data_IF_270432823680
#
_entry.id   IF_270432823680
#
_cell.length_a   1.000
_cell.length_b   1.000
_cell.length_c   1.000
_cell.angle_alpha   90.00
_cell.angle_beta   90.00
_cell.angle_gamma   90.00
#
_symmetry.space_group_name_H-M   'P 1'
#
loop_
_entity.id
_entity.type
_entity.pdbx_description
1 polymer ?
#
# COMPACT_ATOMS: atom_id res chain seq x y z
N UNK A 1 7.86 -21.06 8.27
CA UNK A 1 6.67 -21.62 7.68
C UNK A 1 5.71 -20.19 6.75
N UNK A 2 5.33 -19.29 7.28
CA UNK A 2 4.33 -18.39 7.05
C UNK A 2 4.69 -17.86 5.25
N UNK A 3 6.40 -18.12 4.83
CA UNK A 3 6.37 -18.08 3.79
C UNK A 3 6.29 -18.98 2.28
N UNK A 4 6.08 -20.17 2.99
CA UNK A 4 5.83 -21.73 2.06
C UNK A 4 4.63 -21.70 1.94
N UNK A 5 3.65 -21.33 2.84
CA UNK A 5 2.12 -21.53 3.28
C UNK A 5 1.61 -20.48 2.21
N UNK A 6 2.34 -19.31 2.30
CA UNK A 6 1.82 -18.02 1.32
C UNK A 6 2.04 -18.13 -0.27
N UNK A 7 3.12 -19.11 -0.24
CA UNK A 7 3.88 -19.28 -1.58
C UNK A 7 2.54 -20.85 -2.42
N UNK A 8 2.45 -21.28 -1.25
CA UNK A 8 1.32 -22.90 -2.08
C UNK A 8 -0.16 -22.21 -1.62
N UNK A 9 -0.57 -21.13 -0.81
CA UNK A 9 -2.07 -20.31 -1.31
C UNK A 9 -2.24 -19.68 -2.41
N UNK A 10 -0.91 -18.68 -2.77
CA UNK A 10 -0.87 -17.46 -3.88
C UNK A 10 -0.60 -18.18 -5.25
N UNK A 11 -0.09 -19.43 -5.34
CA UNK A 11 0.48 -20.01 -6.58
C UNK A 11 -0.18 -21.00 -7.05
N UNK A 12 0.43 -22.31 -5.95
CA UNK A 12 -0.04 -23.89 -6.17
C UNK A 12 -1.91 -24.15 -5.97
N UNK A 13 -2.59 -22.89 -4.92
CA UNK A 13 -3.72 -23.52 -4.89
C UNK A 13 -4.38 -23.09 -6.40
N UNK A 14 -4.12 -21.65 -6.99
CA UNK A 14 -4.32 -21.28 -8.27
C UNK A 14 -4.57 -22.34 -9.53
N UNK A 15 -3.37 -22.96 -9.45
CA UNK A 15 -2.33 -24.00 -10.43
C UNK A 15 -3.40 -25.36 -10.36
N UNK A 16 -3.36 -25.51 -8.88
CA UNK A 16 -4.61 -26.62 -9.04
C UNK A 16 -5.90 -26.90 -9.24
N UNK A 17 -6.75 -25.52 -9.09
CA UNK A 17 -8.01 -25.20 -9.21
C UNK A 17 -7.97 -25.09 -11.41
N UNK A 18 -7.04 -24.46 -11.21
CA UNK A 18 -7.06 -24.42 -12.97
C UNK A 18 -6.80 -25.88 -13.54
N UNK A 19 -5.98 -26.82 -13.24
CA UNK A 19 -6.04 -28.12 -13.90
C UNK A 19 -6.77 -28.73 -13.11
N UNK A 20 -7.90 -28.50 -12.48
CA UNK A 20 -8.75 -29.32 -11.83
C UNK A 20 -10.24 -29.13 -12.81
N UNK A 21 -10.28 -27.89 -13.38
CA UNK A 21 -11.62 -26.92 -13.78
C UNK A 21 -10.75 -27.37 -15.50
N UNK A 22 -9.87 -27.72 -15.67
CA UNK A 22 -9.65 -28.20 -17.51
C UNK A 22 -9.92 -29.60 -17.32
N UNK A 23 -9.16 -30.10 -16.73
CA UNK A 23 -9.86 -31.74 -16.47
C UNK A 23 -11.30 -32.18 -16.59
N UNK A 24 -12.20 -31.44 -15.68
CA UNK A 24 -13.69 -31.23 -15.73
C UNK A 24 -13.84 -30.81 -17.05
N UNK A 25 -13.34 -29.59 -17.58
CA UNK A 25 -14.17 -29.19 -19.19
C UNK A 25 -13.85 -30.27 -20.47
N UNK A 26 -12.61 -30.70 -20.33
CA UNK A 26 -12.02 -32.05 -20.94
C UNK A 26 -13.01 -32.99 -21.30
N UNK A 27 -13.94 -33.44 -20.02
CA UNK A 27 -14.54 -34.45 -19.58
C UNK A 27 -15.77 -34.08 -20.03
N UNK A 28 -16.34 -33.11 -19.87
CA UNK A 28 -17.60 -32.69 -19.95
C UNK A 28 -17.66 -32.94 -21.62
N UNK A 29 -16.56 -32.41 -22.46
CA UNK A 29 -16.58 -32.17 -23.54
C UNK A 29 -16.59 -33.26 -24.82
N UNK A 30 -16.14 -34.60 -24.22
CA UNK A 30 -15.88 -35.66 -24.34
C UNK A 30 -17.03 -36.84 -23.88
N UNK A 31 -17.69 -36.50 -22.89
CA UNK A 31 -18.56 -37.88 -22.21
C UNK A 31 -19.48 -39.03 -23.35
N UNK A 32 -19.69 -38.03 -24.47
CA UNK A 32 -20.39 -38.99 -25.54
C UNK A 32 -19.50 -40.03 -25.90
N UNK A 33 -18.37 -39.60 -26.36
CA UNK A 33 -17.05 -40.66 -27.10
C UNK A 33 -16.08 -41.44 -26.01
N UNK A 34 -16.51 -41.13 -24.79
CA UNK A 34 -15.11 -41.98 -23.59
C UNK A 34 -15.80 -43.11 -23.36
N UNK A 35 -15.45 -43.77 -23.92
CA UNK A 35 -15.97 -45.23 -23.98
C UNK A 35 -14.28 -46.05 -23.41
N UNK A 36 -13.31 -45.47 -23.76
CA UNK A 36 -11.90 -46.22 -23.33
C UNK A 36 -11.02 -44.45 -23.66
N UNK A 37 -10.68 -44.23 -22.21
CA UNK A 37 -9.94 -43.30 -22.27
C UNK A 37 -7.98 -43.39 -22.85
N UNK A 38 -8.50 -42.84 -23.87
CA UNK A 38 -7.46 -42.28 -24.78
C UNK A 38 -6.34 -41.65 -24.48
N UNK A 39 -5.16 -41.62 -23.82
CA UNK A 39 -4.23 -40.75 -23.30
C UNK A 39 -3.65 -39.83 -24.92
N UNK A 40 -3.88 -40.29 -26.24
CA UNK A 40 -3.71 -39.60 -27.39
C UNK A 40 -4.51 -38.52 -27.72
N UNK A 41 -5.61 -38.34 -27.21
CA UNK A 41 -7.00 -37.03 -27.47
C UNK A 41 -6.99 -36.51 -26.27
N UNK A 42 -5.94 -36.25 -25.16
CA UNK A 42 -5.85 -35.70 -23.89
C UNK A 42 -4.23 -34.40 -24.66
N UNK A 43 -3.10 -35.77 -25.09
CA UNK A 43 -2.41 -34.85 -25.86
C UNK A 43 -2.98 -33.55 -26.58
N UNK A 44 -3.45 -34.50 -28.00
CA UNK A 44 -4.01 -33.36 -29.18
C UNK A 44 -4.38 -32.27 -28.38
N UNK A 45 -5.48 -32.39 -27.23
CA UNK A 45 -6.37 -31.18 -26.68
C UNK A 45 -4.90 -30.16 -26.55
N UNK A 46 -4.39 -30.79 -25.44
CA UNK A 46 -3.22 -29.55 -25.01
C UNK A 46 -2.34 -28.92 -25.92
N UNK A 47 -1.98 -29.78 -27.37
CA UNK A 47 -1.50 -29.99 -27.82
C UNK A 47 -1.72 -28.45 -28.51
N UNK A 48 -2.87 -28.19 -29.05
CA UNK A 48 -3.80 -27.82 -30.62
C UNK A 48 -4.37 -26.70 -29.59
N UNK A 49 -4.47 -26.34 -28.21
CA UNK A 49 -4.70 -25.22 -27.48
C UNK A 49 -3.73 -24.21 -26.63
N UNK A 50 -2.80 -24.95 -26.33
CA UNK A 50 -1.65 -24.41 -25.44
C UNK A 50 -1.51 -23.01 -25.03
N UNK A 51 -1.84 -22.61 -26.23
CA UNK A 51 -1.50 -20.94 -26.33
C UNK A 51 -2.70 -20.55 -25.81
N UNK A 52 -4.14 -20.99 -25.55
CA UNK A 52 -5.10 -20.36 -25.27
C UNK A 52 -4.82 -20.52 -23.53
N UNK A 53 -4.51 -22.00 -23.29
CA UNK A 53 -4.48 -22.16 -22.03
C UNK A 53 -3.26 -21.47 -21.16
N UNK A 54 -2.44 -21.00 -22.19
CA UNK A 54 -1.01 -20.16 -21.90
C UNK A 54 -1.34 -18.74 -21.36
N UNK A 55 -2.77 -18.58 -21.87
CA UNK A 55 -2.87 -16.81 -22.10
C UNK A 55 -3.76 -17.27 -20.62
N UNK A 56 -4.98 -18.35 -20.52
CA UNK A 56 -6.21 -18.08 -19.61
C UNK A 56 -5.01 -18.38 -17.97
N UNK A 57 -3.88 -19.33 -18.13
CA UNK A 57 -2.79 -19.04 -16.76
C UNK A 57 -2.36 -17.56 -17.04
N UNK A 58 -1.90 -17.18 -17.31
CA UNK A 58 -1.20 -15.51 -17.02
C UNK A 58 -2.38 -14.74 -16.78
N UNK A 59 -3.38 -14.64 -17.26
CA UNK A 59 -5.15 -13.83 -16.28
C UNK A 59 -5.08 -14.40 -15.10
N UNK A 60 -5.55 -15.70 -14.73
CA UNK A 60 -5.35 -15.94 -13.91
C UNK A 60 -4.14 -15.55 -12.54
N UNK A 61 -3.01 -15.58 -13.20
CA UNK A 61 -1.68 -14.70 -12.08
C UNK A 61 -2.34 -13.45 -11.84
N UNK A 62 -2.50 -12.71 -12.94
CA UNK A 62 -2.56 -11.75 -12.80
C UNK A 62 -3.65 -11.22 -11.73
N UNK A 63 -5.18 -11.77 -12.12
CA UNK A 63 -5.68 -11.70 -10.74
C UNK A 63 -5.94 -11.90 -9.76
N UNK A 64 -4.76 -13.02 -9.19
CA UNK A 64 -4.66 -13.47 -8.26
C UNK A 64 -3.84 -12.43 -7.59
N UNK A 65 -2.80 -12.00 -8.56
CA UNK A 65 -1.81 -11.01 -8.07
C UNK A 65 -2.58 -9.61 -7.10
N UNK A 66 -3.53 -9.30 -8.17
CA UNK A 66 -4.17 -8.05 -7.88
C UNK A 66 -5.41 -8.09 -6.80
N UNK A 67 -5.97 -9.17 -6.54
CA UNK A 67 -6.63 -9.63 -5.18
C UNK A 67 -5.75 -9.35 -3.99
N UNK A 68 -5.00 -10.23 -3.93
CA UNK A 68 -4.12 -10.28 -3.40
C UNK A 68 -3.25 -8.83 -2.39
N UNK A 69 -3.16 -8.32 -3.23
CA UNK A 69 -2.54 -7.03 -3.08
C UNK A 69 -4.04 -5.95 -2.16
N UNK A 70 -4.73 -6.21 -3.18
CA UNK A 70 -5.77 -5.46 -2.35
C UNK A 70 -6.30 -5.98 -0.77
N UNK A 71 -5.72 -7.27 -0.68
CA UNK A 71 -5.87 -7.55 0.76
C UNK A 71 -5.17 -6.97 1.54
N UNK A 72 -3.97 -7.04 0.98
CA UNK A 72 -2.50 -6.14 1.87
C UNK A 72 -3.13 -4.87 2.23
N UNK A 73 -3.52 -4.27 0.94
CA UNK A 73 -3.82 -2.63 1.40
C UNK A 73 -5.17 -2.40 2.19
N UNK A 74 -6.06 -3.53 2.26
CA UNK A 74 -6.90 -3.45 3.17
C UNK A 74 -6.70 -3.34 4.29
N UNK A 75 -5.42 -4.68 4.67
CA UNK A 75 -4.96 -4.68 6.09
C UNK A 75 -4.27 -3.17 6.85
N UNK A 76 -3.35 -2.84 5.76
CA UNK A 76 -2.05 -1.78 5.88
C UNK A 76 -3.45 -0.10 5.83
N UNK A 77 -4.10 0.18 5.48
CA UNK A 77 -5.13 1.27 5.46
C UNK A 77 -6.01 1.28 6.53
N UNK A 78 -6.26 0.28 7.04
CA UNK A 78 -7.12 0.20 8.36
C UNK A 78 -7.01 1.77 8.54
N UNK A 79 -8.28 2.31 9.03
CA UNK A 79 -8.40 3.24 10.06
C UNK A 79 -7.86 3.41 11.02
N UNK A 80 -6.63 4.12 11.70
CA UNK A 80 -6.43 3.70 12.92
C UNK A 80 -7.31 5.30 13.46
N UNK A 81 -8.22 4.60 14.13
CA UNK A 81 -9.19 6.05 15.33
C UNK A 81 -7.78 6.76 15.91
N UNK A 82 -7.14 7.74 14.93
CA UNK A 82 -5.98 8.85 15.71
C UNK A 82 -7.21 9.61 16.64
N UNK A 83 -7.47 10.11 17.40
CA UNK A 83 -8.35 11.29 18.11
C UNK A 83 -7.39 11.97 17.52
N UNK A 84 -8.47 13.38 17.14
CA UNK A 84 -8.12 14.21 16.37
C UNK A 84 -7.31 15.31 17.80
N UNK A 85 -6.30 15.47 18.07
CA UNK A 85 -5.37 16.05 19.19
C UNK A 85 -5.20 17.43 18.56
N UNK A 86 -6.45 17.90 18.80
CA UNK A 86 -6.19 19.65 18.79
C UNK A 86 -5.14 20.45 19.78
N UNK A 87 -4.58 20.88 18.92
CA UNK A 87 -3.28 21.93 20.15
C UNK A 87 -3.84 22.42 20.94
N UNK A 88 -3.11 22.10 22.30
CA UNK A 88 -3.57 22.65 23.51
C UNK A 88 -1.89 23.29 23.79
N UNK A 89 -1.50 24.35 22.89
CA UNK A 89 0.07 25.43 23.75
C UNK A 89 -0.17 25.44 25.09
N UNK A 90 0.97 25.08 25.70
CA UNK A 90 1.19 25.48 26.92
C UNK A 90 2.12 26.71 26.64
N UNK A 91 1.70 27.93 27.71
CA UNK A 91 2.08 29.26 27.15
C UNK A 91 3.83 29.15 27.09
N UNK A 92 4.57 28.16 27.16
CA UNK A 92 6.04 28.50 26.81
C UNK A 92 6.24 27.71 25.12
N UNK A 93 5.28 26.81 24.93
CA UNK A 93 5.78 25.94 23.51
C UNK A 93 5.29 26.86 22.64
N UNK A 94 6.45 27.22 21.43
CA UNK A 94 6.00 27.98 20.75
C UNK A 94 5.96 27.20 19.61
N UNK A 95 4.24 26.77 19.20
CA UNK A 95 4.04 26.09 17.77
C UNK A 95 4.71 26.88 16.35
N UNK A 96 5.75 26.45 15.43
CA UNK A 96 6.08 27.09 14.82
C UNK A 96 5.39 25.89 13.29
N UNK A 97 5.07 26.74 12.89
CA UNK A 97 4.14 26.19 11.66
C UNK A 97 5.01 26.41 9.75
N UNK A 98 6.05 25.80 9.83
CA UNK A 98 6.98 26.03 8.23
C UNK A 98 6.28 25.23 7.42
N UNK A 99 6.28 25.88 6.29
CA UNK A 99 5.99 25.00 5.15
C UNK A 99 7.83 24.67 4.55
N UNK A 100 8.04 23.25 4.73
CA UNK A 100 8.81 22.81 4.53
C UNK A 100 8.92 22.16 2.40
N UNK A 101 9.82 23.07 1.61
CA UNK A 101 9.40 23.02 0.39
C UNK A 101 9.36 22.14 -0.13
N UNK A 102 10.18 21.16 0.11
CA UNK A 102 10.82 19.73 -0.35
C UNK A 102 9.45 18.69 -0.30
N UNK A 103 8.43 19.21 0.59
CA UNK A 103 7.16 18.33 1.17
C UNK A 103 5.91 18.95 0.78
N UNK A 104 6.35 20.15 0.34
CA UNK A 104 4.63 20.93 -0.03
C UNK A 104 3.25 20.77 0.81
N UNK A 105 3.67 20.84 2.33
CA UNK A 105 3.06 20.58 2.93
C UNK A 105 3.28 21.24 4.36
N UNK A 106 2.65 21.67 5.36
CA UNK A 106 3.12 22.29 6.73
C UNK A 106 3.29 21.30 7.67
N UNK A 107 4.35 21.46 8.50
CA UNK A 107 4.74 21.08 9.78
C UNK A 107 4.60 21.70 10.51
N UNK A 108 3.78 21.36 11.85
CA UNK A 108 3.78 21.90 13.54
C UNK A 108 5.28 20.99 13.70
N UNK A 109 5.91 22.01 14.18
CA UNK A 109 7.49 22.11 15.23
C UNK A 109 6.99 22.93 16.75
N UNK A 110 7.23 22.15 17.70
CA UNK A 110 7.39 22.52 19.12
C UNK A 110 8.74 22.37 19.65
N UNK A 111 9.11 23.52 20.45
CA UNK A 111 10.02 23.04 21.26
C UNK A 111 9.90 22.96 22.60
N UNK A 112 10.38 21.54 23.24
CA UNK A 112 10.26 21.22 24.33
C UNK A 112 11.73 21.14 25.07
N UNK A 113 12.34 21.86 26.04
CA UNK A 113 13.20 21.91 26.82
C UNK A 113 14.35 21.60 26.47
N UNK A 114 14.16 22.91 24.78
CA UNK A 114 15.57 23.20 24.21
C UNK A 114 15.58 21.54 22.80
N UNK A 115 14.49 20.93 22.93
CA UNK A 115 14.60 19.81 22.21
C UNK A 115 13.32 20.22 20.84
N UNK A 116 13.83 19.84 19.94
CA UNK A 116 12.69 20.33 18.67
C UNK A 116 12.27 18.73 18.22
N UNK A 117 10.79 18.80 18.38
CA UNK A 117 9.62 18.02 18.24
C UNK A 117 8.85 18.35 17.31
N UNK A 118 8.63 17.61 15.92
CA UNK A 118 7.41 17.73 15.28
C UNK A 118 6.50 16.49 15.35
N UNK A 119 5.42 17.09 15.06
CA UNK A 119 4.18 16.89 15.47
C UNK A 119 3.95 15.64 14.30
N UNK A 120 3.21 14.21 14.16
CA UNK A 120 3.01 13.05 14.22
C UNK A 120 2.33 13.00 12.37
N UNK A 121 1.42 14.30 12.50
CA UNK A 121 0.64 14.36 11.12
C UNK A 121 0.79 15.59 10.52
N UNK A 122 1.26 15.70 9.58
CA UNK A 122 1.26 16.81 8.66
C UNK A 122 -0.38 17.80 8.30
N UNK A 123 0.39 19.26 7.92
CA UNK A 123 -1.14 19.97 8.07
C UNK A 123 -1.25 20.68 6.58
N UNK A 124 -2.25 20.08 5.54
CA UNK A 124 -2.74 20.79 4.87
C UNK A 124 -2.78 22.45 4.29
N UNK A 125 -1.77 22.44 3.40
CA UNK A 125 -1.79 23.57 2.94
C UNK A 125 -2.81 25.07 2.77
N UNK A 126 -3.82 24.42 2.32
CA UNK A 126 -4.90 25.00 1.48
C UNK A 126 -5.25 25.38 3.49
N UNK A 127 -6.31 24.00 4.13
CA UNK A 127 -6.89 24.44 5.08
C UNK A 127 -6.23 24.06 6.73
N UNK A 128 -5.12 24.34 6.68
CA UNK A 128 -4.23 23.77 7.64
C UNK A 128 -4.64 22.29 8.41
N UNK A 129 -5.75 21.74 8.22
CA UNK A 129 -6.02 20.12 8.66
C UNK A 129 -4.93 19.01 8.49
N UNK A 130 -5.49 18.61 9.55
CA UNK A 130 -4.32 17.35 9.34
C UNK A 130 -4.64 16.13 8.15
N UNK A 131 -3.11 15.57 7.15
CA UNK A 131 -3.65 14.94 6.44
C UNK A 131 -3.40 13.39 6.57
N UNK A 132 -4.51 12.67 6.23
CA UNK A 132 -4.76 11.49 6.44
C UNK A 132 -3.70 10.25 5.54
N UNK A 133 -2.83 9.44 5.45
CA UNK A 133 -2.04 8.37 5.22
C UNK A 133 -2.68 7.55 4.57
N UNK A 134 -2.33 6.65 3.64
CA UNK A 134 -2.58 5.82 2.60
C UNK A 134 -2.02 5.11 1.78
N UNK A 135 -1.78 3.45 1.89
CA UNK A 135 -0.74 3.56 1.03
C UNK A 135 -1.49 3.07 -0.33
N UNK A 136 -0.98 3.52 -1.16
CA UNK A 136 -1.38 3.28 -2.91
C UNK A 136 -0.88 1.52 -3.50
N UNK A 137 -1.45 1.14 -4.22
CA UNK A 137 -0.88 -0.57 -5.10
C UNK A 137 0.35 -0.05 -5.30
N UNK A 138 0.68 0.84 -5.69
CA UNK A 138 2.67 0.71 -6.31
C UNK A 138 3.47 0.59 -4.64
N UNK A 139 2.85 0.99 -3.33
CA UNK A 139 3.17 1.18 -2.54
C UNK A 139 4.06 2.56 -2.05
N UNK A 140 3.83 3.30 -2.85
CA UNK A 140 3.21 4.65 -2.65
C UNK A 140 2.64 4.82 -1.26
N UNK A 141 2.54 6.51 -0.87
CA UNK A 141 1.91 6.84 0.31
C UNK A 141 0.74 8.10 -0.61
N UNK A 142 -0.10 8.25 -0.40
CA UNK A 142 -1.03 8.99 -0.60
C UNK A 142 -1.10 9.53 0.65
N UNK A 143 -1.68 10.93 0.86
CA UNK A 143 -1.74 11.50 1.81
C UNK A 143 -2.98 12.48 1.32
N UNK A 144 -4.36 12.85 2.02
CA UNK A 144 -5.65 12.94 2.06
C UNK A 144 -5.71 14.15 2.87
N UNK A 145 -6.09 15.48 2.45
CA UNK A 145 -6.74 16.25 4.00
C UNK A 145 -8.16 15.92 4.37
N UNK A 146 -8.81 15.49 5.45
CA UNK A 146 -9.57 15.36 6.35
C UNK A 146 -10.52 16.28 5.76
N UNK A 147 -10.05 17.85 5.63
CA UNK A 147 -11.36 18.78 5.70
C UNK A 147 -11.71 19.28 3.92
N UNK A 148 -10.71 19.00 3.08
CA UNK A 148 -10.57 19.16 1.57
C UNK A 148 -10.11 18.40 0.75
N UNK A 149 -10.16 18.46 -0.22
CA UNK A 149 -9.68 17.54 -1.42
C UNK A 149 -8.32 17.79 -1.83
N UNK A 150 -7.38 18.24 -1.16
CA UNK A 150 -5.82 18.46 -1.34
C UNK A 150 -5.62 16.71 -1.28
N UNK A 151 -4.68 16.69 -1.72
CA UNK A 151 -3.98 15.25 -2.23
C UNK A 151 -2.86 15.23 -2.62
N UNK A 152 -1.75 15.06 -2.20
CA UNK A 152 -0.70 14.50 -2.65
C UNK A 152 0.06 13.21 -2.61
N UNK A 153 0.84 12.62 -3.48
CA UNK A 153 1.43 11.25 -3.27
C UNK A 153 2.96 11.54 -2.72
N UNK A 154 3.62 10.84 -2.16
CA UNK A 154 4.53 10.43 -1.16
C UNK A 154 5.37 9.30 -1.53
N UNK A 155 6.45 9.57 -1.89
CA UNK A 155 7.42 7.92 -1.90
C UNK A 155 7.37 6.87 -0.51
N UNK A 156 7.71 7.95 0.46
CA UNK A 156 7.74 7.49 2.40
C UNK A 156 6.63 8.00 3.32
N UNK A 157 6.80 7.18 3.84
CA UNK A 157 5.38 7.20 4.68
C UNK A 157 6.07 8.65 5.89
N UNK A 158 4.41 9.43 6.48
CA UNK A 158 4.28 10.68 7.53
C UNK A 158 5.31 10.48 8.19
N UNK A 159 5.46 9.07 8.66
CA UNK A 159 7.07 8.76 10.05
C UNK A 159 8.16 9.57 9.34
N UNK A 160 8.80 8.70 8.70
CA UNK A 160 9.78 8.78 7.74
C UNK A 160 10.36 10.17 7.35
N UNK A 161 9.29 11.19 6.50
CA UNK A 161 8.90 12.37 6.61
C UNK A 161 9.19 13.41 7.37
N UNK A 162 8.55 13.16 8.59
CA UNK A 162 9.02 13.93 9.83
C UNK A 162 10.38 13.51 10.69
N UNK A 163 11.00 12.47 10.44
CA UNK A 163 12.16 12.16 10.83
C UNK A 163 13.04 13.13 10.30
N UNK A 164 12.58 13.34 9.11
CA UNK A 164 14.08 14.13 8.54
C UNK A 164 13.78 15.41 8.29
N UNK A 165 11.92 15.67 8.59
CA UNK A 165 11.34 17.62 8.54
C UNK A 165 12.28 17.26 10.06
N UNK A 166 12.17 16.53 11.21
CA UNK A 166 12.83 17.24 12.70
C UNK A 166 14.32 17.54 12.54
N UNK A 167 15.26 16.44 11.67
CA UNK A 167 16.65 16.96 11.27
C UNK A 167 16.58 18.27 11.18
N UNK A 168 16.00 18.57 10.11
CA UNK A 168 16.08 20.25 9.30
C UNK A 168 16.05 21.53 10.17
N UNK A 169 14.85 21.01 10.89
CA UNK A 169 14.21 22.34 12.14
C UNK A 169 15.38 22.36 13.88
N UNK A 170 15.79 20.95 13.43
CA UNK A 170 16.81 21.27 14.58
C UNK A 170 18.16 21.66 13.68
N UNK A 171 18.56 21.56 12.92
CA UNK A 171 19.56 21.81 12.11
C UNK A 171 19.64 23.28 11.95
N UNK A 172 18.05 24.02 11.79
CA UNK A 172 17.60 25.28 11.25
C UNK A 172 17.97 25.83 12.63
N UNK A 173 17.51 25.81 13.92
CA UNK A 173 17.68 26.32 15.31
C UNK A 173 18.80 26.61 15.69
N UNK A 174 19.80 25.32 15.37
CA UNK A 174 20.96 25.13 15.81
C UNK A 174 21.94 26.39 15.05
N UNK A 175 21.78 26.65 13.79
CA UNK A 175 22.35 28.30 12.82
C UNK A 175 21.66 29.04 13.06
N UNK A 176 20.45 28.94 13.77
CA UNK A 176 19.79 30.65 14.65
C UNK A 176 20.11 31.29 16.02
N UNK A 177 21.19 30.49 16.50
CA UNK A 177 21.64 30.76 17.31
C UNK A 177 20.30 30.72 18.77
N UNK A 178 19.36 29.76 18.46
CA UNK A 178 18.47 28.89 19.40
C UNK A 178 18.48 28.18 20.57
N UNK A 179 19.73 27.66 19.96
CA UNK A 179 19.89 25.99 20.87
C UNK A 179 21.03 26.56 21.58
N UNK A 180 20.48 26.66 23.03
CA UNK A 180 20.88 26.82 24.15
C UNK A 180 20.58 26.24 25.18
#
# INVERSE_FOLDING_TARGET
MKILEWIFDSYFKPILIWLSAMTILFLKENAKTISKFDFSILTNFFTNHWKALLGLLILTLIFTFIIQRLIVLKKKNKPVDTPFFGFVTNSNDRLLQDNYPKFKVFWAVRTMNGNVHVDYVPLCPNCKTELKEKITFWNKFKWTCINCDFTIKQKDSQRNIRENVQTIAEGEMRRAGQGR
#
